data_IF_728410185228
#
_entry.id   IF_728410185228
#
_cell.length_a   1.000
_cell.length_b   1.000
_cell.length_c   1.000
_cell.angle_alpha   90.00
_cell.angle_beta   90.00
_cell.angle_gamma   90.00
#
_symmetry.space_group_name_H-M   'P 1'
#
loop_
_entity.id
_entity.type
_entity.pdbx_description
1 polymer ?
#
# COMPACT_ATOMS: atom_id res chain seq x y z
N UNK A 1 0.91 -1.73 11.53
CA UNK A 1 0.02 -1.24 10.79
C UNK A 1 0.33 -1.91 9.76
N UNK A 2 -0.97 -2.05 8.54
CA UNK A 2 -0.85 -2.53 7.29
C UNK A 2 -0.31 -1.35 6.60
N UNK A 3 0.65 -1.34 5.15
CA UNK A 3 0.39 -0.57 3.88
C UNK A 3 -0.52 -1.27 3.80
N UNK A 4 -0.72 0.79 2.75
CA UNK A 4 -2.17 0.21 2.03
C UNK A 4 -1.81 -0.04 0.54
N UNK A 5 -2.43 -1.14 0.16
CA UNK A 5 -1.62 -1.61 -1.40
C UNK A 5 -2.07 -0.77 -2.04
N UNK A 6 -0.94 -0.70 -2.83
CA UNK A 6 0.14 -0.04 -4.19
C UNK A 6 -1.52 0.02 -5.38
N UNK A 7 -1.55 0.86 -5.66
CA UNK A 7 -2.97 1.19 -6.60
C UNK A 7 -3.06 -0.12 -7.63
N UNK A 8 -1.83 -0.32 -8.25
CA UNK A 8 -1.41 -1.42 -8.87
C UNK A 8 -1.72 -2.78 -8.76
N UNK A 9 -2.01 -3.03 -7.41
CA UNK A 9 -2.40 -4.14 -7.04
C UNK A 9 -3.36 -4.73 -6.86
N UNK A 10 -3.79 -6.08 -7.92
CA UNK A 10 -4.68 -6.84 -7.94
C UNK A 10 -4.91 -8.43 -7.88
N UNK A 11 -6.16 -8.79 -8.10
CA UNK A 11 -6.17 -10.19 -7.99
C UNK A 11 -5.36 -10.90 -8.83
N UNK A 12 -5.18 -10.99 -10.07
CA UNK A 12 -4.29 -11.38 -11.03
C UNK A 12 -2.82 -11.40 -10.55
N UNK A 13 -2.01 -10.53 -10.03
CA UNK A 13 -0.68 -10.30 -9.69
C UNK A 13 -0.58 -11.27 -8.50
N UNK A 14 -1.88 -10.85 -7.27
CA UNK A 14 -1.98 -11.81 -6.03
C UNK A 14 -1.93 -13.32 -6.28
N UNK A 15 -2.53 -13.93 -7.33
CA UNK A 15 -2.67 -15.26 -8.27
C UNK A 15 -1.31 -15.91 -8.34
N UNK A 16 -0.51 -14.45 -9.70
CA UNK A 16 0.56 -14.71 -10.09
C UNK A 16 1.95 -14.96 -9.03
N UNK A 17 1.54 -14.10 -8.02
CA UNK A 17 2.48 -14.06 -6.71
C UNK A 17 2.46 -15.22 -6.01
N UNK A 18 1.34 -15.88 -5.76
CA UNK A 18 0.96 -17.43 -4.80
C UNK A 18 1.46 -18.15 -5.72
N UNK A 19 1.26 -18.18 -7.09
CA UNK A 19 1.86 -19.53 -7.95
C UNK A 19 3.39 -19.58 -7.66
N UNK A 20 4.31 -18.65 -8.36
CA UNK A 20 5.21 -18.47 -8.39
C UNK A 20 6.07 -18.81 -7.05
N UNK A 21 5.61 -18.23 -6.02
CA UNK A 21 6.21 -18.81 -4.60
C UNK A 21 5.75 -20.28 -4.04
N UNK A 22 4.36 -20.73 -5.07
CA UNK A 22 4.30 -22.26 -4.72
C UNK A 22 5.34 -22.96 -5.76
N UNK A 23 6.22 -23.03 -6.67
CA UNK A 23 6.91 -23.41 -7.44
C UNK A 23 8.03 -22.99 -7.44
N UNK A 24 8.57 -21.98 -6.45
CA UNK A 24 10.03 -22.13 -5.97
C UNK A 24 10.16 -22.87 -4.64
N UNK A 25 8.75 -23.31 -3.82
CA UNK A 25 8.76 -24.34 -2.75
C UNK A 25 9.15 -25.56 -3.37
N UNK A 26 8.57 -26.00 -4.14
CA UNK A 26 8.77 -27.17 -4.73
C UNK A 26 10.28 -27.43 -5.32
N UNK A 27 10.24 -26.14 -5.89
CA UNK A 27 12.05 -26.35 -6.71
C UNK A 27 13.06 -26.15 -5.15
N UNK A 28 12.79 -25.84 -4.25
CA UNK A 28 13.71 -25.55 -3.09
C UNK A 28 13.74 -26.93 -2.08
N UNK A 29 12.49 -27.87 -2.90
CA UNK A 29 12.40 -29.14 -2.12
C UNK A 29 12.97 -30.52 -2.55
N UNK A 30 12.65 -29.96 -4.06
CA UNK A 30 13.43 -31.08 -5.30
C UNK A 30 14.13 -30.03 -6.45
N UNK A 31 15.26 -29.81 -6.29
CA UNK A 31 16.15 -29.49 -7.17
C UNK A 31 15.93 -29.94 -8.88
N UNK A 32 15.17 -30.12 -9.12
CA UNK A 32 15.04 -30.31 -10.64
C UNK A 32 15.43 -29.10 -11.89
N UNK A 33 16.00 -29.41 -12.70
CA UNK A 33 15.72 -28.94 -14.15
C UNK A 33 14.07 -28.31 -14.50
N UNK A 34 13.81 -29.14 -14.69
CA UNK A 34 11.90 -28.96 -15.05
C UNK A 34 11.64 -27.92 -13.94
N UNK A 35 11.50 -28.34 -12.22
CA UNK A 35 11.05 -27.20 -11.77
C UNK A 35 11.87 -25.79 -11.57
N UNK A 36 13.05 -25.85 -12.31
CA UNK A 36 13.45 -24.45 -12.02
C UNK A 36 13.16 -23.65 -13.50
N UNK A 37 12.70 -24.64 -14.41
CA UNK A 37 12.14 -23.98 -15.61
C UNK A 37 10.68 -23.33 -15.53
N UNK A 38 9.75 -24.10 -14.79
CA UNK A 38 8.28 -24.20 -14.40
C UNK A 38 8.51 -22.38 -13.24
N UNK A 39 9.72 -22.76 -12.50
CA UNK A 39 9.74 -21.25 -11.64
C UNK A 39 9.76 -20.27 -12.25
N UNK A 40 11.04 -20.27 -13.50
CA UNK A 40 11.27 -18.89 -14.64
C UNK A 40 10.34 -18.69 -14.93
N UNK A 41 9.21 -19.49 -15.82
CA UNK A 41 8.16 -18.91 -16.32
C UNK A 41 7.24 -18.20 -15.56
N UNK A 42 6.79 -18.62 -14.39
CA UNK A 42 6.09 -18.04 -13.17
C UNK A 42 6.85 -16.75 -13.10
N UNK A 43 7.85 -16.63 -12.95
CA UNK A 43 8.35 -15.37 -12.14
C UNK A 43 8.77 -14.35 -13.32
N UNK A 44 8.99 -14.63 -14.38
CA UNK A 44 8.46 -14.22 -16.01
C UNK A 44 7.19 -13.57 -15.92
N UNK A 45 5.92 -14.49 -15.93
CA UNK A 45 4.51 -13.98 -15.76
C UNK A 45 4.23 -13.20 -15.01
N UNK A 46 4.47 -13.25 -13.34
CA UNK A 46 4.44 -12.38 -12.64
C UNK A 46 5.25 -10.90 -12.78
N UNK A 47 6.11 -10.92 -13.01
CA UNK A 47 7.12 -9.40 -13.28
C UNK A 47 6.37 -8.87 -14.64
N UNK A 48 6.09 -9.55 -15.80
CA UNK A 48 5.14 -8.55 -17.06
C UNK A 48 3.68 -8.85 -16.31
N UNK A 49 3.27 -9.18 -15.91
CA UNK A 49 1.61 -8.31 -15.57
C UNK A 49 1.95 -7.26 -14.57
N UNK A 50 2.75 -7.36 -13.17
CA UNK A 50 3.16 -6.34 -12.37
C UNK A 50 3.50 -5.07 -13.13
N UNK A 51 4.46 -5.16 -14.15
CA UNK A 51 5.05 -3.89 -15.00
C UNK A 51 4.14 -3.74 -15.82
N UNK A 52 2.91 -4.37 -16.16
CA UNK A 52 2.07 -3.66 -17.05
C UNK A 52 0.70 -2.92 -16.29
N UNK A 53 0.59 -3.77 -15.01
CA UNK A 53 -0.20 -2.51 -14.10
C UNK A 53 0.31 -1.36 -13.51
N UNK A 54 1.20 -1.38 -13.25
CA UNK A 54 2.08 -0.16 -12.97
C UNK A 54 1.90 0.36 -14.08
N UNK A 55 2.23 0.35 -15.09
CA UNK A 55 2.26 1.08 -16.37
C UNK A 55 0.90 1.89 -16.32
N UNK A 56 -0.14 0.74 -16.30
CA UNK A 56 -1.45 1.34 -16.64
C UNK A 56 -1.80 2.48 -14.90
N UNK A 57 -1.48 1.93 -14.07
CA UNK A 57 -1.74 3.02 -13.18
C UNK A 57 -0.88 4.18 -13.26
N UNK A 58 -0.03 3.96 -13.89
CA UNK A 58 1.20 5.49 -14.04
C UNK A 58 0.29 6.04 -15.15
N UNK A 59 -0.19 5.42 -16.42
CA UNK A 59 -1.10 6.10 -17.51
C UNK A 59 -1.95 7.21 -17.07
N UNK A 60 -2.91 6.30 -16.17
CA UNK A 60 -4.33 6.83 -15.53
C UNK A 60 -3.72 7.92 -14.77
N UNK A 61 -2.70 7.79 -13.73
CA UNK A 61 -2.32 8.96 -12.91
C UNK A 61 -2.13 10.05 -13.53
N UNK A 62 -1.29 9.97 -15.01
CA UNK A 62 -0.86 11.38 -15.76
C UNK A 62 -1.86 11.81 -16.51
N UNK A 63 -3.04 11.10 -16.90
CA UNK A 63 -4.14 11.41 -17.41
C UNK A 63 -5.11 12.38 -16.70
N UNK A 64 -5.16 12.53 -15.56
CA UNK A 64 -5.88 12.94 -14.78
C UNK A 64 -4.96 14.44 -14.34
N UNK A 65 -3.31 14.66 -14.48
CA UNK A 65 -3.05 16.08 -14.20
C UNK A 65 -3.74 17.05 -15.06
N UNK A 66 -4.00 17.84 -14.26
CA UNK A 66 -4.23 19.23 -15.05
C UNK A 66 -2.87 20.11 -14.21
N UNK A 67 -3.05 21.74 -14.93
CA UNK A 67 -2.20 22.65 -14.23
C UNK A 67 -2.45 23.26 -13.17
N UNK A 68 -3.78 22.53 -12.36
CA UNK A 68 -3.85 22.86 -11.11
C UNK A 68 -3.93 21.79 -9.96
N UNK A 69 -2.84 21.10 -10.40
CA UNK A 69 -2.22 19.67 -9.70
C UNK A 69 -1.15 20.27 -8.73
N UNK A 70 -1.76 20.28 -7.51
CA UNK A 70 -0.15 20.80 -6.32
C UNK A 70 0.62 19.62 -6.74
N UNK A 71 2.22 20.31 -6.54
CA UNK A 71 3.27 19.51 -6.67
C UNK A 71 3.47 18.56 -5.17
N UNK A 72 3.00 18.82 -4.00
CA UNK A 72 2.82 17.90 -3.00
C UNK A 72 1.46 16.74 -3.21
N UNK A 73 0.41 17.13 -3.73
CA UNK A 73 -0.47 15.81 -4.08
C UNK A 73 0.43 14.99 -5.23
N UNK A 74 1.13 15.54 -6.38
CA UNK A 74 1.57 15.07 -7.29
C UNK A 74 2.75 14.16 -6.69
N UNK A 75 3.81 14.46 -5.88
CA UNK A 75 4.65 13.81 -5.22
C UNK A 75 3.71 12.73 -4.12
N UNK A 76 2.86 12.56 -3.30
CA UNK A 76 2.04 11.76 -2.51
C UNK A 76 1.61 10.83 -3.58
N UNK A 77 1.09 10.82 -4.71
CA UNK A 77 0.28 10.05 -5.65
C UNK A 77 1.65 9.33 -6.28
N UNK A 78 2.83 9.95 -6.88
CA UNK A 78 3.84 9.22 -7.32
C UNK A 78 4.22 8.35 -6.08
N UNK A 79 3.96 8.36 -4.89
CA UNK A 79 5.08 7.52 -3.83
C UNK A 79 4.26 6.73 -3.56
N UNK A 80 2.28 6.53 -3.82
CA UNK A 80 1.54 5.64 -3.78
C UNK A 80 2.11 4.17 -4.41
N UNK A 81 1.72 4.87 -6.01
CA UNK A 81 2.55 4.04 -7.37
C UNK A 81 3.79 3.21 -6.45
N UNK A 82 5.02 3.55 -6.41
CA UNK A 82 5.79 3.54 -6.07
C UNK A 82 5.98 2.34 -4.99
N UNK A 83 4.91 2.45 -4.01
CA UNK A 83 4.90 1.78 -2.88
C UNK A 83 5.86 2.46 -1.26
N UNK A 84 6.52 3.79 -1.32
CA UNK A 84 7.57 4.41 -0.60
C UNK A 84 6.14 5.23 0.08
N UNK A 85 5.06 5.74 -0.08
CA UNK A 85 3.73 6.35 0.74
C UNK A 85 3.66 5.07 2.02
N UNK A 86 3.78 5.97 2.63
CA UNK A 86 3.73 5.48 4.47
C UNK A 86 2.26 5.88 4.38
N UNK A 87 1.00 4.97 5.57
CA UNK A 87 -0.56 5.18 5.41
C UNK A 87 0.04 6.59 6.73
N UNK A 88 -1.52 7.50 6.44
CA UNK A 88 -1.09 8.65 7.24
C UNK A 88 -1.36 7.89 8.87
N UNK A 89 -1.34 8.32 9.48
CA UNK A 89 -1.42 7.66 11.40
C UNK A 89 -2.77 8.21 11.66
N UNK A 90 -3.97 7.58 12.04
CA UNK A 90 -5.08 8.06 12.49
C UNK A 90 -4.63 8.35 13.80
N UNK A 91 -4.85 9.49 14.14
CA UNK A 91 -4.95 9.91 15.35
C UNK A 91 -5.65 9.40 16.10
N UNK A 92 -6.12 8.37 17.28
CA UNK A 92 -7.15 7.74 18.13
C UNK A 92 -6.74 8.28 19.14
N UNK A 93 -7.50 8.85 20.02
CA UNK A 93 -7.68 9.40 21.51
C UNK A 93 -8.23 8.53 22.41
N UNK A 94 -8.02 7.53 23.44
CA UNK A 94 -8.98 7.26 24.58
C UNK A 94 -9.68 7.91 25.48
N UNK A 95 -10.55 8.09 25.53
CA UNK A 95 -11.23 9.16 26.28
C UNK A 95 -12.53 7.73 27.37
N UNK A 96 -11.65 7.65 28.83
CA UNK A 96 -12.57 7.14 29.09
C UNK A 96 -13.32 5.50 28.65
N UNK A 97 -12.27 4.93 28.12
CA UNK A 97 -12.46 3.89 27.79
C UNK A 97 -12.85 3.92 25.93
N UNK A 98 -13.58 5.20 25.41
CA UNK A 98 -13.99 5.24 24.16
C UNK A 98 -12.81 5.75 23.21
N UNK A 99 -12.83 5.40 21.68
CA UNK A 99 -11.78 5.70 21.06
C UNK A 99 -12.34 6.69 20.41
N UNK A 100 -11.92 8.50 20.44
CA UNK A 100 -12.43 9.02 19.88
C UNK A 100 -11.29 8.94 18.74
N UNK A 101 -11.49 9.91 17.64
CA UNK A 101 -11.16 9.60 16.26
C UNK A 101 -11.57 11.16 15.50
N UNK A 102 -12.25 11.51 15.99
CA UNK A 102 -12.84 13.13 15.46
C UNK A 102 -11.41 14.27 16.32
N UNK A 103 -11.48 14.80 14.98
CA UNK A 103 -9.97 16.01 14.96
C UNK A 103 -10.73 16.85 16.34
N UNK A 104 -11.70 17.46 15.69
CA UNK A 104 -12.73 18.12 16.86
C UNK A 104 -12.45 17.96 18.21
N UNK A 105 -13.07 16.56 18.50
CA UNK A 105 -13.59 16.01 19.73
C UNK A 105 -12.10 15.83 20.54
N UNK A 106 -11.25 15.49 20.06
CA UNK A 106 -10.11 15.48 20.66
C UNK A 106 -9.34 16.97 20.92
N UNK A 107 -9.32 18.02 20.00
CA UNK A 107 -9.43 19.07 20.57
C UNK A 107 -10.02 19.58 21.69
N UNK A 108 -11.33 19.65 21.65
CA UNK A 108 -12.16 19.80 22.53
C UNK A 108 -11.49 19.41 24.16
N UNK A 109 -11.50 17.74 24.21
CA UNK A 109 -11.23 17.10 24.90
C UNK A 109 -9.84 17.53 25.95
N UNK A 110 -8.75 17.56 24.88
CA UNK A 110 -7.51 18.43 25.72
C UNK A 110 -7.40 19.42 26.00
N UNK A 111 -7.99 20.78 25.45
CA UNK A 111 -8.54 21.49 25.93
C UNK A 111 -8.96 21.68 27.38
N UNK A 112 -10.06 21.16 27.50
CA UNK A 112 -10.76 20.52 28.92
C UNK A 112 -9.97 19.85 29.89
N UNK A 113 -9.37 19.34 29.50
CA UNK A 113 -8.52 18.09 30.34
C UNK A 113 -6.85 19.18 30.61
N UNK A 114 -6.13 20.34 29.85
CA UNK A 114 -5.16 21.14 30.49
C UNK A 114 -6.16 22.05 31.35
N UNK A 115 -6.91 22.11 30.85
CA UNK A 115 -7.73 23.27 31.69
C UNK A 115 -7.87 23.10 33.47
N UNK A 116 -8.63 21.96 33.40
CA UNK A 116 -8.43 21.25 34.92
C UNK A 116 -7.19 20.58 35.75
N UNK A 117 -6.45 20.71 35.00
CA UNK A 117 -4.54 20.50 35.41
C UNK A 117 -4.36 21.82 36.05
N UNK A 118 -4.21 22.64 35.26
CA UNK A 118 -3.61 24.14 35.49
C UNK A 118 -4.56 24.85 36.40
N UNK A 119 -5.64 24.35 37.11
CA UNK A 119 -6.12 25.51 38.27
C UNK A 119 -6.19 24.50 39.69
#
# INVERSE_FOLDING_TARGET
>A
TKRPPVPWWNAEIKNLNKTKKQLLNIFKRHRTSENWVKFKIARARERSAKRKAQRESWQEYTSTLTHFSSQREMWKKVGCIIGSTRPQREHTLLINGTAVKEPERIAKYLVEFFREISS
#
